data_IF_429930050040
#
_entry.id   IF_429930050040
#
_cell.length_a   1.000
_cell.length_b   1.000
_cell.length_c   1.000
_cell.angle_alpha   90.00
_cell.angle_beta   90.00
_cell.angle_gamma   90.00
#
_symmetry.space_group_name_H-M   'P 1'
#
loop_
_entity.id
_entity.type
_entity.pdbx_description
1 polymer ?
#
# COMPACT_ATOMS: atom_id res chain seq x y z
N UNK A 1 -19.53 11.23 2.14
CA UNK A 1 -18.05 10.01 1.83
C UNK A 1 -18.69 8.99 0.47
N UNK A 2 -18.62 8.18 -0.49
CA UNK A 2 -18.98 7.43 -0.93
C UNK A 2 -18.83 6.03 -0.14
N UNK A 3 -19.89 5.47 -0.04
CA UNK A 3 -20.37 4.15 0.28
C UNK A 3 -19.45 2.61 0.01
N UNK A 4 -18.65 2.45 -0.09
CA UNK A 4 -18.31 1.18 -0.94
C UNK A 4 -18.95 0.39 -0.39
N UNK A 5 -19.75 -1.04 -1.40
CA UNK A 5 -20.12 -1.88 -1.35
C UNK A 5 -19.05 -2.71 -0.95
N UNK A 6 -19.39 -3.62 0.24
CA UNK A 6 -18.64 -4.79 1.15
C UNK A 6 -18.28 -5.72 0.18
N UNK A 7 -19.00 -6.16 -1.38
CA UNK A 7 -18.56 -6.70 -1.98
C UNK A 7 -17.96 -6.28 -2.94
N UNK A 8 -17.54 -4.76 -3.71
CA UNK A 8 -16.55 -3.79 -4.49
C UNK A 8 -14.94 -4.45 -3.54
N UNK A 9 -15.19 -3.98 -2.13
CA UNK A 9 -13.85 -3.71 -1.48
C UNK A 9 -13.14 -5.29 -0.97
N UNK A 10 -14.07 -6.50 -1.06
CA UNK A 10 -14.10 -7.59 -1.16
C UNK A 10 -12.86 -8.21 -2.71
N UNK A 11 -13.85 -8.24 -3.80
CA UNK A 11 -13.45 -8.04 -5.16
C UNK A 11 -11.52 -7.36 -5.36
N UNK A 12 -11.60 -6.44 -4.88
CA UNK A 12 -10.55 -5.64 -4.69
C UNK A 12 -9.47 -5.94 -3.89
N UNK A 13 -9.59 -6.90 -3.07
CA UNK A 13 -8.68 -7.27 -2.12
C UNK A 13 -8.54 -8.42 -2.53
N UNK A 14 -9.22 -9.63 -3.19
CA UNK A 14 -9.28 -10.56 -3.63
C UNK A 14 -8.09 -10.37 -5.14
N UNK A 15 -8.39 -9.34 -5.88
CA UNK A 15 -7.52 -8.58 -6.91
C UNK A 15 -6.14 -8.43 -6.34
N UNK A 16 -5.59 -7.86 -5.13
CA UNK A 16 -4.41 -7.39 -4.85
C UNK A 16 -3.81 -8.69 -4.30
N UNK A 17 -4.58 -10.04 -3.31
CA UNK A 17 -3.87 -10.86 -3.23
C UNK A 17 -3.36 -12.29 -4.36
N UNK A 18 -4.27 -12.09 -5.22
CA UNK A 18 -3.77 -12.53 -6.48
C UNK A 18 -2.84 -12.25 -6.98
N UNK A 19 -2.35 -10.89 -7.15
CA UNK A 19 -1.33 -10.01 -7.98
C UNK A 19 0.08 -9.90 -6.99
N UNK A 20 -0.07 -9.40 -5.61
CA UNK A 20 1.42 -9.01 -5.35
C UNK A 20 1.77 -10.11 -4.23
N UNK A 21 2.86 -10.51 -4.16
CA UNK A 21 3.24 -11.77 -3.21
C UNK A 21 4.22 -10.65 -2.57
N UNK A 22 4.72 -11.46 -1.85
CA UNK A 22 5.70 -10.59 -0.35
C UNK A 22 6.89 -10.41 -1.38
N UNK A 23 7.80 -9.34 -0.80
CA UNK A 23 9.00 -8.73 -1.43
C UNK A 23 8.55 -7.90 -2.56
N UNK A 24 7.35 -7.72 -3.31
CA UNK A 24 7.01 -6.67 -4.30
C UNK A 24 7.26 -5.21 -3.97
N UNK A 25 7.61 -4.38 -4.81
CA UNK A 25 7.75 -3.17 -4.90
C UNK A 25 6.39 -2.80 -5.46
N UNK A 26 6.01 -1.43 -4.50
CA UNK A 26 5.02 -0.71 -5.08
C UNK A 26 5.57 0.77 -5.12
N UNK A 27 5.48 1.07 -6.14
CA UNK A 27 5.48 2.54 -6.96
C UNK A 27 4.79 3.58 -6.61
N UNK A 28 5.17 4.64 -5.81
CA UNK A 28 4.62 5.73 -5.09
C UNK A 28 5.08 6.83 -6.01
N UNK A 29 4.01 7.65 -6.84
CA UNK A 29 4.43 8.76 -7.65
C UNK A 29 3.27 9.85 -7.25
N UNK A 30 4.42 11.00 -6.85
CA UNK A 30 3.64 12.14 -6.39
C UNK A 30 2.28 12.50 -7.63
N UNK A 31 1.35 13.09 -7.49
CA UNK A 31 0.94 13.59 -8.90
C UNK A 31 0.25 15.23 -8.51
N UNK A 32 0.27 15.77 -7.39
CA UNK A 32 -0.43 16.84 -6.71
C UNK A 32 0.14 17.28 -5.54
N UNK A 33 0.60 18.39 -4.88
CA UNK A 33 0.38 18.67 -3.55
C UNK A 33 -0.36 19.35 -3.20
N UNK A 34 -1.40 19.73 -2.54
CA UNK A 34 -1.60 20.96 -1.86
C UNK A 34 -0.80 22.06 -1.85
N UNK A 35 -1.25 23.45 -1.43
CA UNK A 35 -0.79 24.81 -1.15
C UNK A 35 -0.11 24.83 0.06
N UNK A 36 -1.01 23.91 0.97
CA UNK A 36 -0.38 23.62 2.24
C UNK A 36 0.66 22.84 2.82
N UNK A 37 0.64 21.79 1.67
CA UNK A 37 1.55 20.68 1.76
C UNK A 37 0.82 19.65 2.51
N UNK A 38 -0.38 19.91 3.02
CA UNK A 38 -1.55 18.84 4.04
C UNK A 38 -1.66 17.82 3.46
N UNK A 39 -2.00 17.54 2.21
CA UNK A 39 -2.57 16.88 1.21
C UNK A 39 -1.89 16.57 -0.47
N UNK A 40 -1.20 15.25 -0.73
CA UNK A 40 -1.00 14.90 -1.83
C UNK A 40 -2.08 13.86 -2.42
N UNK A 41 -1.69 14.17 -3.79
CA UNK A 41 -2.32 13.11 -4.73
C UNK A 41 -1.80 12.11 -5.45
N UNK A 42 -1.38 10.86 -4.89
CA UNK A 42 -0.24 10.10 -4.59
C UNK A 42 -0.78 9.09 -5.69
N UNK A 43 -0.39 8.14 -6.87
CA UNK A 43 -0.23 6.88 -7.79
C UNK A 43 0.16 5.98 -7.04
N UNK A 44 -0.30 5.26 -6.82
CA UNK A 44 0.59 3.01 -6.57
C UNK A 44 0.12 2.38 -7.83
N UNK A 45 1.77 2.00 -7.87
CA UNK A 45 1.46 1.26 -9.48
C UNK A 45 2.74 0.10 -8.55
N UNK A 46 2.45 -1.20 -9.33
CA UNK A 46 3.31 -2.79 -9.28
C UNK A 46 3.93 -3.01 -10.75
N UNK A 47 5.31 -3.82 -11.19
CA UNK A 47 5.33 -3.98 -12.21
C UNK A 47 5.37 -5.82 -12.20
N UNK A 48 4.52 -6.15 -12.88
CA UNK A 48 4.63 -7.51 -12.98
C UNK A 48 4.45 -7.81 -14.54
N UNK A 49 5.14 -8.81 -14.40
CA UNK A 49 5.51 -9.51 -16.24
C UNK A 49 5.88 -8.21 -16.65
N UNK A 50 6.78 -7.95 -16.83
CA UNK A 50 7.35 -6.34 -17.61
C UNK A 50 6.49 -5.30 -17.80
N UNK A 51 5.08 -5.48 -17.30
CA UNK A 51 3.71 -4.44 -17.08
C UNK A 51 3.38 -3.88 -15.97
N UNK A 52 3.06 -2.48 -15.98
CA UNK A 52 2.99 -1.65 -15.51
C UNK A 52 1.42 -1.72 -15.20
N UNK A 53 1.54 -1.43 -13.74
CA UNK A 53 -0.14 -2.13 -13.25
C UNK A 53 -0.46 -1.15 -11.86
N UNK A 54 -1.81 -0.10 -12.54
CA UNK A 54 -1.80 0.77 -11.69
C UNK A 54 -2.79 0.18 -10.40
N UNK A 55 -2.92 0.35 -9.41
CA UNK A 55 -3.61 -0.16 -7.94
C UNK A 55 -4.16 0.78 -7.33
N UNK A 56 -4.49 2.39 -7.94
CA UNK A 56 -5.35 3.40 -7.04
C UNK A 56 -6.62 2.97 -7.52
N UNK A 57 -7.21 2.18 -7.85
CA UNK A 57 -9.02 1.76 -7.56
C UNK A 57 -8.83 0.66 -6.98
N UNK A 58 -7.86 -0.57 -6.77
CA UNK A 58 -8.18 -1.40 -5.89
C UNK A 58 -8.08 -1.19 -4.43
N UNK A 59 -6.65 0.00 -3.99
CA UNK A 59 -6.71 0.79 -2.98
C UNK A 59 -7.54 1.18 -2.45
N UNK A 60 -8.24 2.44 -3.40
CA UNK A 60 -9.05 2.90 -2.81
C UNK A 60 -10.16 2.48 -1.96
N UNK A 61 -10.87 1.50 -2.98
CA UNK A 61 -11.88 0.58 -2.55
C UNK A 61 -11.58 -0.13 -1.21
N UNK A 62 -10.27 -0.46 -1.19
CA UNK A 62 -9.81 -0.98 0.25
C UNK A 62 -9.43 -0.28 1.22
N UNK A 63 -9.03 0.94 1.21
CA UNK A 63 -8.86 1.48 2.24
C UNK A 63 -9.76 2.78 2.67
N UNK A 64 -11.16 3.15 1.58
CA UNK A 64 -11.75 4.09 1.10
C UNK A 64 -11.21 5.29 1.72
N UNK A 65 -9.78 5.42 0.23
CA UNK A 65 -9.43 6.66 0.19
C UNK A 65 -10.34 7.12 -1.00
N UNK A 66 -10.30 8.07 -1.40
CA UNK A 66 -10.81 9.41 -2.51
C UNK A 66 -9.45 9.47 -3.74
N UNK A 67 -10.10 8.97 -4.33
CA UNK A 67 -9.60 9.53 -6.03
C UNK A 67 -9.42 10.70 -6.10
N UNK A 68 -8.31 11.37 -6.77
CA UNK A 68 -8.33 12.93 -7.21
C UNK A 68 -8.26 13.25 -8.59
N UNK A 69 -8.37 14.15 -8.75
CA UNK A 69 -8.77 14.85 -10.20
C UNK A 69 -7.90 14.28 -11.01
N UNK A 70 -6.85 14.64 -10.73
CA UNK A 70 -4.82 14.73 -11.46
C UNK A 70 -4.50 12.97 -11.28
N UNK A 71 -5.24 11.55 -11.35
CA UNK A 71 -5.35 10.55 -10.98
C UNK A 71 -4.56 10.70 -9.95
N UNK A 72 -4.50 9.03 -9.29
CA UNK A 72 -3.82 8.83 -7.78
C UNK A 72 -4.73 9.34 -6.34
N UNK A 73 -4.41 8.57 -5.31
CA UNK A 73 -5.55 8.66 -4.50
C UNK A 73 -5.20 9.97 -3.45
N UNK A 74 -6.01 10.90 -2.72
CA UNK A 74 -5.92 11.60 -1.69
C UNK A 74 -5.40 11.71 -0.77
N UNK A 75 -4.09 11.40 -0.47
CA UNK A 75 -3.78 11.10 0.96
C UNK A 75 -3.39 12.36 2.01
N UNK A 76 -4.15 12.14 3.21
CA UNK A 76 -3.84 13.54 4.05
C UNK A 76 -2.58 13.22 5.20
N UNK A 77 -1.82 13.69 5.20
CA UNK A 77 -1.03 13.99 6.47
C UNK A 77 0.47 15.06 6.26
N UNK A 78 1.14 15.35 7.43
CA UNK A 78 2.66 15.52 7.22
C UNK A 78 3.28 14.97 8.24
N UNK A 79 4.99 15.67 7.82
CA UNK A 79 6.02 15.00 8.47
C UNK A 79 6.09 13.05 8.72
N UNK A 80 5.64 12.63 7.68
CA UNK A 80 5.86 11.54 7.45
C UNK A 80 6.11 10.75 6.27
N UNK A 81 6.35 10.08 5.43
CA UNK A 81 6.49 9.19 4.36
C UNK A 81 5.52 9.00 4.27
N UNK A 82 4.04 9.34 3.73
CA UNK A 82 2.99 8.86 3.13
C UNK A 82 2.70 7.85 1.84
N UNK A 83 3.63 7.51 1.19
CA UNK A 83 3.83 6.50 0.48
C UNK A 83 3.72 5.08 1.26
N UNK A 84 4.99 5.29 1.84
CA UNK A 84 5.00 4.31 2.67
C UNK A 84 3.85 4.07 3.81
N UNK A 85 3.03 4.89 4.54
CA UNK A 85 1.83 4.90 5.04
C UNK A 85 1.10 4.09 4.39
N UNK A 86 0.61 4.25 3.10
CA UNK A 86 -0.21 3.32 2.68
C UNK A 86 0.03 2.26 2.47
N UNK A 87 1.14 1.76 1.88
CA UNK A 87 1.21 0.79 1.36
C UNK A 87 1.59 -0.43 2.38
N UNK A 88 2.15 0.45 3.66
CA UNK A 88 2.38 -0.80 4.69
C UNK A 88 0.62 -1.00 5.31
N UNK A 89 -0.27 -0.02 4.97
CA UNK A 89 -1.78 -0.39 5.22
C UNK A 89 -2.58 -1.85 4.44
N UNK A 90 -1.95 -1.24 3.03
CA UNK A 90 -2.40 -2.61 2.22
C UNK A 90 -1.73 -4.12 2.55
N UNK A 91 0.08 -3.79 2.94
CA UNK A 91 0.28 -5.03 3.40
C UNK A 91 -0.42 -6.00 4.35
N UNK A 92 -0.78 -5.22 5.36
CA UNK A 92 -1.56 -5.34 6.27
C UNK A 92 -2.83 -6.23 5.94
N UNK A 93 -3.96 -5.27 5.50
CA UNK A 93 -4.71 -6.14 4.48
C UNK A 93 -4.82 -7.35 3.53
N UNK A 94 -3.70 -7.02 2.58
CA UNK A 94 -3.36 -8.24 2.09
C UNK A 94 -2.92 -9.78 2.62
N UNK A 95 -1.99 -9.62 3.45
CA UNK A 95 -1.13 -10.37 4.65
C UNK A 95 -1.24 -9.95 6.16
N UNK A 96 -2.89 -10.36 6.25
CA UNK A 96 -3.60 -9.67 7.59
C UNK A 96 -2.28 -10.77 8.38
N UNK A 97 -2.14 -11.95 8.21
CA UNK A 97 -1.34 -13.36 9.49
C UNK A 97 0.38 -12.69 9.12
N UNK A 98 0.47 -11.40 8.63
CA UNK A 98 1.84 -11.62 8.69
C UNK A 98 2.57 -12.74 7.77
N UNK A 99 3.53 -12.92 7.45
CA UNK A 99 4.66 -13.34 6.48
C UNK A 99 6.17 -13.84 6.58
N UNK A 100 7.22 -14.26 5.95
CA UNK A 100 8.18 -14.19 6.14
C UNK A 100 9.03 -12.72 6.76
N UNK A 101 9.93 -13.09 7.69
CA UNK A 101 10.98 -11.84 7.41
C UNK A 101 12.27 -11.54 6.77
N UNK A 102 11.77 -12.61 5.53
CA UNK A 102 13.09 -12.32 4.65
C UNK A 102 12.39 -11.14 3.86
N UNK A 103 11.38 -10.52 3.82
CA UNK A 103 11.00 -9.53 3.30
C UNK A 103 11.27 -8.49 4.22
N UNK A 104 10.69 -8.16 5.21
CA UNK A 104 10.65 -7.20 6.23
C UNK A 104 12.09 -6.51 6.47
N UNK A 105 12.27 -5.40 6.27
CA UNK A 105 13.35 -4.68 7.03
C UNK A 105 13.40 -4.56 8.43
N UNK A 106 12.89 -5.04 9.26
CA UNK A 106 12.70 -5.44 10.76
C UNK A 106 13.21 -6.95 11.13
N UNK A 107 13.96 -7.48 9.98
CA UNK A 107 13.84 -9.21 9.83
C UNK A 107 15.01 -9.09 11.84
N UNK A 108 15.83 -8.54 11.73
CA UNK A 108 17.01 -8.15 12.68
C UNK A 108 16.41 -7.91 14.13
N UNK A 109 16.03 -6.81 13.78
CA UNK A 109 15.00 -6.40 15.57
C UNK A 109 14.04 -7.65 15.78
N UNK A 110 12.97 -8.20 14.65
CA UNK A 110 11.89 -9.20 15.33
C UNK A 110 12.74 -10.48 15.36
N UNK A 111 13.90 -10.93 15.19
CA UNK A 111 14.65 -12.33 15.31
C UNK A 111 14.96 -12.04 16.50
N UNK A 112 15.89 -10.88 16.97
CA UNK A 112 16.17 -10.29 18.69
C UNK A 112 14.52 -10.59 19.28
N UNK A 113 13.85 -10.23 19.23
CA UNK A 113 12.55 -9.87 19.95
C UNK A 113 12.23 -11.10 20.06
N UNK A 114 12.41 -12.25 19.56
CA UNK A 114 12.23 -14.02 19.29
C UNK A 114 10.99 -13.95 18.34
N UNK A 115 11.04 -12.98 17.70
CA UNK A 115 9.42 -13.58 16.53
C UNK A 115 10.60 -14.41 15.58
N UNK A 116 9.62 -15.40 14.71
CA UNK A 116 10.47 -15.98 13.28
C UNK A 116 9.69 -15.62 12.04
N UNK A 117 8.42 -14.73 12.39
CA UNK A 117 8.09 -14.12 11.30
C UNK A 117 7.27 -12.43 11.31
N UNK A 118 7.12 -11.85 10.25
CA UNK A 118 6.03 -10.70 10.33
C UNK A 118 4.94 -10.94 10.90
N UNK A 119 4.27 -10.49 12.03
CA UNK A 119 3.22 -10.32 12.44
C UNK A 119 1.92 -10.01 11.67
N UNK A 120 1.81 -8.66 11.34
CA UNK A 120 0.94 -7.92 10.69
C UNK A 120 0.90 -7.85 8.97
N UNK A 121 1.54 -7.97 8.38
CA UNK A 121 2.31 -8.23 7.25
C UNK A 121 2.70 -6.56 6.62
N UNK A 122 2.35 -5.84 7.61
CA UNK A 122 2.38 -4.23 6.88
C UNK A 122 4.05 -4.11 6.40
N UNK A 123 4.78 -4.92 6.59
CA UNK A 123 6.59 -4.70 6.67
C UNK A 123 6.65 -5.78 5.23
N UNK A 124 5.66 -6.31 4.67
CA UNK A 124 5.94 -7.27 3.32
C UNK A 124 5.83 -7.11 2.48
N UNK A 125 5.23 -5.37 1.95
CA UNK A 125 5.36 -4.57 0.81
C UNK A 125 6.50 -3.77 0.90
N UNK A 126 7.65 -3.46 -0.27
CA UNK A 126 8.52 -2.33 -0.28
C UNK A 126 7.49 -1.52 -0.86
N UNK A 127 8.28 -0.30 -0.83
CA UNK A 127 7.73 0.91 -1.16
C UNK A 127 8.75 1.99 -2.05
N UNK A 128 8.50 2.23 -3.06
CA UNK A 128 9.85 3.08 -4.00
C UNK A 128 9.00 4.46 -4.29
N UNK A 129 9.76 5.99 -4.05
CA UNK A 129 9.36 6.98 -4.45
C UNK A 129 9.63 6.53 -5.95
N UNK A 130 8.89 7.31 -6.68
CA UNK A 130 9.44 7.40 -8.34
C UNK A 130 9.53 8.88 -8.96
#
# INVERSE_FOLDING_TARGET
>A
METISKSEQKNSLERLQNLLNEGDTIYCILRHISRSGMSRLISFSCIKEEKHINLDYDISKILNYRRGKYEGLKVSGCGMDMGFSVVYEIGRKIFPNGGSLEHSPRKYQEERAGNQTEIDGGYLLKHQWI
#
